data_IF_009988463212
#
_entry.id   IF_009988463212
#
_cell.length_a   1.000
_cell.length_b   1.000
_cell.length_c   1.000
_cell.angle_alpha   90.00
_cell.angle_beta   90.00
_cell.angle_gamma   90.00
#
_symmetry.space_group_name_H-M   'P 1'
#
loop_
_entity.id
_entity.type
_entity.pdbx_description
1 polymer ?
#
# COMPACT_ATOMS: atom_id res chain seq x y z
N UNK A 1 1.61 9.79 -19.57
CA UNK A 1 2.24 9.76 -18.54
C UNK A 1 2.50 7.80 -19.04
N UNK A 2 3.20 6.99 -18.38
CA UNK A 2 3.11 5.41 -18.65
C UNK A 2 2.49 4.57 -17.74
N UNK A 3 2.28 3.66 -17.87
CA UNK A 3 1.78 2.91 -16.95
C UNK A 3 2.53 1.56 -16.72
N UNK A 4 2.54 0.61 -15.84
CA UNK A 4 3.76 -0.76 -15.77
C UNK A 4 3.02 -1.82 -14.68
N UNK A 5 3.52 -2.29 -15.17
CA UNK A 5 3.30 -3.83 -14.07
C UNK A 5 5.03 -4.56 -14.47
N UNK A 6 5.80 -5.15 -13.05
CA UNK A 6 6.85 -6.38 -13.08
C UNK A 6 6.70 -7.47 -12.90
N UNK A 7 7.08 -8.14 -13.82
CA UNK A 7 6.67 -9.61 -13.90
C UNK A 7 8.28 -9.97 -13.55
N UNK A 8 8.14 -11.17 -12.50
CA UNK A 8 10.08 -11.40 -11.95
C UNK A 8 9.72 -12.66 -12.02
N UNK A 9 10.94 -13.78 -12.60
CA UNK A 9 10.74 -15.10 -13.03
C UNK A 9 12.40 -15.40 -11.97
N UNK A 10 12.32 -16.29 -11.37
CA UNK A 10 13.74 -16.53 -10.42
C UNK A 10 13.25 -18.26 -10.20
N UNK A 11 14.49 -18.63 -10.55
CA UNK A 11 15.11 -19.94 -10.39
C UNK A 11 15.09 -20.07 -8.86
N UNK A 12 15.47 -19.17 -8.31
CA UNK A 12 15.66 -20.00 -6.53
C UNK A 12 14.34 -19.31 -6.16
N UNK A 13 14.51 -19.53 -4.67
CA UNK A 13 13.56 -18.44 -3.76
C UNK A 13 13.29 -17.65 -3.01
N UNK A 14 14.31 -17.05 -3.45
CA UNK A 14 14.91 -15.62 -3.07
C UNK A 14 15.27 -14.48 -4.16
N UNK A 15 15.17 -12.88 -3.27
CA UNK A 15 15.60 -12.32 -4.54
C UNK A 15 14.70 -11.92 -5.66
N UNK A 16 13.72 -12.59 -5.86
CA UNK A 16 12.52 -11.94 -7.25
C UNK A 16 11.51 -11.03 -6.42
N UNK A 17 11.29 -11.17 -5.12
CA UNK A 17 10.44 -9.68 -4.55
C UNK A 17 10.93 -9.07 -4.49
N UNK A 18 12.28 -8.63 -4.38
CA UNK A 18 13.58 -7.39 -4.12
C UNK A 18 13.61 -6.80 -5.54
N UNK A 19 14.00 -7.42 -6.69
CA UNK A 19 14.64 -6.72 -7.42
C UNK A 19 12.97 -6.32 -8.11
N UNK A 20 12.02 -7.28 -8.08
CA UNK A 20 10.52 -6.49 -8.29
C UNK A 20 10.60 -5.31 -7.36
N UNK A 21 10.46 -5.28 -6.95
CA UNK A 21 10.31 -3.74 -5.79
C UNK A 21 10.83 -2.82 -6.60
N UNK A 22 12.71 -3.10 -6.56
CA UNK A 22 13.53 -1.81 -6.81
C UNK A 22 13.02 -1.40 -8.50
N UNK A 23 12.77 -2.37 -9.45
CA UNK A 23 12.11 -1.83 -10.67
C UNK A 23 10.84 -0.88 -10.69
N UNK A 24 10.21 -1.60 -10.39
CA UNK A 24 9.00 -0.59 -9.82
C UNK A 24 8.92 0.27 -8.87
N UNK A 25 10.10 0.84 -7.95
CA UNK A 25 10.40 2.13 -7.48
C UNK A 25 11.27 3.03 -8.17
N UNK A 26 12.02 2.54 -9.14
CA UNK A 26 12.94 3.38 -10.37
C UNK A 26 11.77 3.58 -11.40
N UNK A 27 11.62 2.75 -11.80
CA UNK A 27 10.00 3.46 -12.59
C UNK A 27 9.40 4.07 -12.44
N UNK A 28 8.62 4.53 -10.93
CA UNK A 28 7.84 5.48 -10.66
C UNK A 28 8.56 6.82 -10.61
N UNK A 29 9.53 6.31 -9.91
CA UNK A 29 10.60 7.95 -10.02
C UNK A 29 10.73 8.75 -11.24
N UNK A 30 10.68 7.79 -12.28
CA UNK A 30 11.10 8.10 -13.83
C UNK A 30 9.20 8.33 -14.03
N UNK A 31 8.11 8.32 -13.32
CA UNK A 31 6.89 8.83 -13.93
C UNK A 31 6.01 8.04 -14.14
N UNK A 32 6.54 6.61 -14.09
CA UNK A 32 5.40 5.38 -14.60
C UNK A 32 4.69 5.25 -13.41
N UNK A 33 2.79 5.54 -13.69
CA UNK A 33 1.70 4.95 -12.78
C UNK A 33 1.81 3.21 -12.96
N UNK A 34 1.76 2.89 -11.60
CA UNK A 34 0.99 1.48 -11.24
C UNK A 34 -0.21 1.50 -10.44
N UNK A 35 -1.11 0.19 -11.56
CA UNK A 35 -2.27 0.09 -11.09
C UNK A 35 -2.11 -1.10 -10.19
N UNK A 36 -2.59 -0.35 -8.87
CA UNK A 36 -2.75 -1.67 -7.91
C UNK A 36 -1.45 -2.51 -7.49
N UNK A 37 -1.83 -3.87 -7.72
CA UNK A 37 -0.84 -4.79 -6.90
C UNK A 37 -0.04 -5.00 -7.99
N UNK A 38 1.33 -4.44 -8.48
CA UNK A 38 1.81 -4.25 -9.91
C UNK A 38 3.22 -5.50 -10.01
N UNK A 39 3.16 -6.13 -8.93
CA UNK A 39 4.03 -7.55 -9.36
C UNK A 39 3.67 -8.35 -9.47
N UNK A 40 3.72 -9.34 -9.61
CA UNK A 40 3.80 -10.85 -10.13
C UNK A 40 5.19 -11.69 -10.02
N UNK A 41 5.88 -12.22 -8.85
CA UNK A 41 6.85 -13.11 -8.94
C UNK A 41 6.66 -14.52 -9.42
N UNK A 42 7.73 -15.22 -9.73
CA UNK A 42 7.66 -16.90 -9.91
C UNK A 42 8.61 -16.89 -9.62
N UNK A 43 8.82 -17.44 -8.12
CA UNK A 43 9.93 -18.49 -7.34
C UNK A 43 9.89 -19.72 -8.35
N UNK A 44 11.08 -20.16 -7.69
CA UNK A 44 11.33 -21.36 -8.13
C UNK A 44 10.77 -22.57 -8.42
N UNK A 45 10.50 -22.70 -7.12
CA UNK A 45 8.88 -23.83 -6.84
C UNK A 45 8.10 -23.42 -7.11
N UNK A 46 7.57 -22.15 -7.38
CA UNK A 46 6.53 -21.41 -7.67
C UNK A 46 5.38 -21.69 -5.85
N UNK A 47 6.30 -21.91 -5.05
CA UNK A 47 5.42 -22.63 -3.71
C UNK A 47 5.10 -20.91 -3.00
N UNK A 48 5.01 -20.03 -3.73
CA UNK A 48 4.57 -18.92 -3.38
C UNK A 48 2.94 -18.76 -3.67
N UNK A 49 2.70 -19.18 -4.59
CA UNK A 49 1.59 -19.65 -5.16
C UNK A 49 0.55 -20.61 -4.68
N UNK A 50 0.86 -21.07 -3.65
CA UNK A 50 0.46 -22.65 -2.61
C UNK A 50 -0.78 -21.72 -2.42
N UNK A 51 -1.00 -21.01 -2.35
CA UNK A 51 -2.27 -20.45 -1.29
C UNK A 51 -3.12 -20.34 -2.35
N UNK A 52 -3.21 -19.33 -2.96
CA UNK A 52 -3.76 -19.11 -4.47
C UNK A 52 -4.33 -20.21 -5.01
N UNK A 53 -3.30 -21.55 -5.63
CA UNK A 53 -3.84 -22.54 -5.93
C UNK A 53 -4.81 -23.42 -5.29
N UNK A 54 -4.57 -23.49 -4.20
CA UNK A 54 -5.54 -24.08 -3.32
C UNK A 54 -7.26 -23.71 -3.31
N UNK A 55 -7.01 -22.46 -3.63
CA UNK A 55 -8.29 -21.83 -3.45
C UNK A 55 -9.03 -21.42 -4.22
N UNK A 56 -8.37 -22.23 -5.60
CA UNK A 56 -9.14 -21.85 -7.11
C UNK A 56 -8.83 -23.20 -7.46
N UNK A 57 -8.66 -24.30 -6.59
CA UNK A 57 -8.34 -25.76 -7.15
C UNK A 57 -7.86 -26.27 -8.27
N UNK A 58 -6.51 -25.47 -8.62
CA UNK A 58 -5.53 -25.65 -9.55
C UNK A 58 -4.00 -25.94 -8.89
N UNK A 59 -3.00 -25.93 -9.87
CA UNK A 59 -2.03 -26.20 -9.69
C UNK A 59 -1.41 -24.49 -9.52
N UNK A 60 0.22 -24.70 -8.62
CA UNK A 60 1.01 -23.48 -8.66
C UNK A 60 1.43 -22.91 -9.79
N UNK A 61 1.79 -23.54 -11.04
CA UNK A 61 1.97 -22.79 -12.30
C UNK A 61 0.76 -22.27 -12.69
N UNK A 62 -0.17 -22.61 -12.84
CA UNK A 62 -1.80 -22.32 -13.68
C UNK A 62 -2.09 -21.22 -12.88
N UNK A 63 -1.65 -20.78 -11.13
CA UNK A 63 -2.35 -19.84 -10.42
C UNK A 63 -1.13 -18.53 -10.71
N UNK A 64 0.30 -18.94 -10.98
CA UNK A 64 0.71 -18.22 -11.19
C UNK A 64 0.89 -17.63 -13.15
N UNK A 65 0.40 -18.37 -14.26
CA UNK A 65 -0.08 -17.51 -15.13
C UNK A 65 -1.41 -16.91 -15.27
N UNK A 66 -1.99 -17.44 -14.44
CA UNK A 66 -3.51 -16.71 -14.39
C UNK A 66 -2.89 -15.21 -13.65
N UNK A 67 -2.14 -15.67 -12.71
CA UNK A 67 -1.72 -14.14 -12.22
C UNK A 67 -1.12 -12.86 -13.30
N UNK A 68 -0.24 -13.48 -14.05
CA UNK A 68 0.11 -12.74 -14.80
C UNK A 68 -0.30 -12.10 -16.08
N UNK A 69 -1.68 -13.56 -16.53
CA UNK A 69 -2.70 -12.40 -17.41
C UNK A 69 -3.44 -11.65 -16.80
N UNK A 70 -3.93 -11.89 -15.45
CA UNK A 70 -4.56 -10.94 -15.01
C UNK A 70 -3.92 -9.31 -14.75
N UNK A 71 -2.42 -9.46 -14.45
CA UNK A 71 -1.71 -8.37 -14.20
C UNK A 71 -1.61 -7.80 -15.43
N UNK A 72 -1.26 -8.38 -16.78
CA UNK A 72 -1.16 -7.60 -18.00
C UNK A 72 -2.51 -7.13 -18.09
N UNK A 73 -3.85 -7.87 -18.27
CA UNK A 73 -5.15 -7.12 -18.39
C UNK A 73 -5.00 -6.11 -17.81
N UNK A 74 -5.34 -5.75 -16.13
CA UNK A 74 -5.11 -4.73 -15.59
C UNK A 74 -4.12 -3.62 -15.71
N UNK A 75 -2.85 -3.79 -16.54
CA UNK A 75 -2.21 -2.45 -17.08
C UNK A 75 -2.68 -2.42 -18.53
N UNK A 76 -3.27 -2.73 -19.36
CA UNK A 76 -3.78 -2.59 -20.26
C UNK A 76 -5.03 -2.02 -20.57
N UNK A 77 -5.62 -2.40 -19.23
CA UNK A 77 -7.20 -1.62 -19.14
C UNK A 77 -7.18 -0.37 -18.35
N UNK A 78 -5.98 -0.19 -17.89
CA UNK A 78 -5.39 1.39 -16.86
C UNK A 78 -5.67 1.97 -17.40
N UNK A 79 -6.93 3.37 -17.93
CA UNK A 79 -6.69 4.98 -18.21
C UNK A 79 -6.56 5.46 -17.48
N UNK A 80 -5.25 6.42 -16.80
CA UNK A 80 -5.06 7.12 -15.91
C UNK A 80 -6.03 8.23 -16.14
N UNK A 81 -7.19 8.27 -15.56
CA UNK A 81 -8.09 9.64 -14.99
C UNK A 81 -7.47 10.71 -14.12
N UNK A 82 -7.35 11.61 -14.74
CA UNK A 82 -6.59 12.67 -13.65
C UNK A 82 -7.93 13.50 -13.94
N UNK A 83 -8.89 13.89 -14.54
CA UNK A 83 -10.22 14.16 -14.83
C UNK A 83 -11.15 13.74 -13.85
N UNK A 84 -11.89 14.63 -13.11
CA UNK A 84 -12.82 14.13 -11.65
C UNK A 84 -12.15 13.11 -10.82
N UNK A 85 -11.06 14.34 -10.50
CA UNK A 85 -10.24 13.69 -9.37
C UNK A 85 -11.16 13.36 -8.61
N UNK A 86 -10.93 12.64 -7.56
CA UNK A 86 -11.66 12.24 -6.44
C UNK A 86 -11.87 13.16 -5.08
N UNK A 87 -12.30 13.72 -4.30
CA UNK A 87 -12.93 14.72 -3.46
C UNK A 87 -12.29 14.78 -2.04
N UNK A 88 -12.34 13.54 -1.94
CA UNK A 88 -11.64 13.02 -0.39
C UNK A 88 -10.54 12.59 -0.17
N UNK A 89 -9.48 13.29 0.24
CA UNK A 89 -8.13 13.18 0.56
C UNK A 89 -8.25 12.60 2.17
N UNK A 90 -8.04 11.25 2.70
CA UNK A 90 -6.94 10.94 3.51
C UNK A 90 -5.65 10.57 3.60
N UNK A 91 -5.24 11.92 4.82
CA UNK A 91 -3.53 11.67 5.06
C UNK A 91 -3.22 11.18 6.40
N UNK A 92 -2.26 10.00 6.38
CA UNK A 92 -2.12 9.46 7.99
C UNK A 92 -0.65 9.82 7.77
N UNK A 93 -0.46 10.55 9.25
CA UNK A 93 1.11 10.76 9.64
C UNK A 93 1.09 9.54 10.74
N UNK A 94 2.32 9.90 11.12
CA UNK A 94 2.83 9.16 12.47
C UNK A 94 3.70 10.29 13.43
N UNK A 95 4.02 11.69 12.62
CA UNK A 95 4.71 12.25 13.76
C UNK A 95 4.39 13.11 15.03
N UNK A 96 4.72 13.13 15.98
CA UNK A 96 4.52 13.43 16.98
C UNK A 96 4.65 14.76 17.48
N UNK A 97 5.64 15.48 16.43
CA UNK A 97 6.10 16.86 16.58
C UNK A 97 5.66 18.15 16.16
N UNK A 98 5.21 18.75 16.59
CA UNK A 98 4.88 20.27 16.30
C UNK A 98 5.68 20.94 15.01
N UNK A 99 6.68 20.70 15.33
CA UNK A 99 8.11 21.35 14.54
C UNK A 99 8.27 20.06 13.41
N UNK A 100 7.77 19.45 12.56
CA UNK A 100 7.65 18.07 11.70
C UNK A 100 8.17 18.38 10.38
N UNK A 101 9.26 18.67 9.98
CA UNK A 101 9.64 18.88 8.75
C UNK A 101 8.72 17.99 7.59
N UNK A 102 8.05 17.40 7.29
CA UNK A 102 7.04 16.46 7.02
C UNK A 102 5.86 16.58 7.05
N UNK A 103 5.52 17.16 8.49
CA UNK A 103 4.11 18.10 8.33
C UNK A 103 3.97 19.24 7.28
N UNK A 104 4.83 19.96 7.86
CA UNK A 104 4.96 21.21 7.14
C UNK A 104 5.30 21.29 5.46
N UNK A 105 5.67 20.09 5.19
CA UNK A 105 5.70 19.76 3.99
C UNK A 105 4.45 19.39 3.44
N UNK A 106 3.56 18.46 4.08
CA UNK A 106 2.25 18.14 3.54
C UNK A 106 1.60 20.09 4.17
N UNK A 107 1.53 20.71 5.03
CA UNK A 107 0.91 22.09 4.83
C UNK A 107 1.09 22.18 3.35
N UNK A 108 2.07 22.47 3.00
CA UNK A 108 2.45 23.65 1.80
C UNK A 108 1.43 22.74 0.41
N UNK A 109 1.50 21.16 0.45
CA UNK A 109 0.37 20.50 -0.20
C UNK A 109 -0.35 20.63 -0.11
N UNK A 110 -1.11 20.71 1.21
CA UNK A 110 -2.75 21.16 1.65
C UNK A 110 -3.26 22.30 0.71
N UNK A 111 -2.21 23.20 0.84
CA UNK A 111 -2.45 24.76 0.36
C UNK A 111 -2.85 24.62 -1.03
N UNK A 112 -2.31 23.95 -1.96
CA UNK A 112 -2.08 23.92 -2.77
C UNK A 112 -3.08 22.79 -3.64
N UNK A 113 -4.21 22.26 -2.73
CA UNK A 113 -5.07 21.17 -3.21
C UNK A 113 -6.37 21.87 -3.52
N UNK A 114 -7.49 21.88 -4.65
CA UNK A 114 -8.40 22.68 -5.17
C UNK A 114 -9.53 22.71 -3.87
N UNK A 115 -9.88 24.01 -3.79
CA UNK A 115 -10.48 24.12 -2.63
C UNK A 115 -11.95 23.24 -2.64
N UNK A 116 -12.54 22.62 -3.34
CA UNK A 116 -13.59 21.54 -3.52
C UNK A 116 -13.17 19.94 -3.09
N UNK A 117 -11.82 19.83 -2.88
CA UNK A 117 -11.18 18.79 -1.69
C UNK A 117 -11.75 18.70 -0.25
N UNK A 118 -12.15 17.96 0.06
CA UNK A 118 -11.98 17.40 1.47
C UNK A 118 -10.62 16.37 2.28
N UNK A 119 -10.37 17.31 2.96
CA UNK A 119 -9.24 16.48 3.64
C UNK A 119 -9.54 16.63 5.03
N UNK A 120 -9.44 15.18 5.66
CA UNK A 120 -8.95 14.02 6.56
C UNK A 120 -7.79 13.47 7.04
N UNK A 121 -7.46 14.14 8.30
CA UNK A 121 -5.99 13.89 8.64
C UNK A 121 -6.39 12.83 10.01
N UNK A 122 -5.48 12.06 9.77
CA UNK A 122 -5.46 11.30 10.99
C UNK A 122 -4.01 10.89 11.69
N UNK A 123 -3.69 10.84 12.29
CA UNK A 123 -2.98 11.15 13.70
C UNK A 123 -2.36 9.64 14.22
N UNK A 124 -1.13 8.91 13.58
CA UNK A 124 -1.22 7.26 14.30
C UNK A 124 -0.41 7.68 14.87
N UNK A 125 0.15 8.48 16.25
CA UNK A 125 0.98 8.61 17.23
C UNK A 125 1.00 7.59 18.18
N UNK A 126 2.41 7.54 18.63
CA UNK A 126 2.89 6.49 19.77
C UNK A 126 1.10 6.26 20.70
N UNK A 127 1.17 5.41 21.33
CA UNK A 127 0.64 4.82 22.44
C UNK A 127 -0.91 4.38 22.03
N UNK A 128 -1.71 5.05 20.94
CA UNK A 128 -2.56 4.85 20.24
C UNK A 128 -3.22 3.46 19.14
N UNK A 129 -1.73 3.25 18.87
CA UNK A 129 -1.55 2.47 17.09
C UNK A 129 -1.18 0.67 18.17
N UNK A 130 -1.91 -0.12 18.44
CA UNK A 130 -1.94 -2.04 18.04
C UNK A 130 -1.29 -2.01 17.10
N UNK A 131 -0.21 -3.11 16.93
CA UNK A 131 -0.02 -3.18 15.90
C UNK A 131 -0.63 -5.04 15.51
N UNK A 132 -0.17 -5.52 14.60
CA UNK A 132 -0.81 -6.43 13.85
C UNK A 132 -0.03 -7.67 15.83
N UNK A 133 -0.99 -8.83 16.09
CA UNK A 133 -0.70 -9.58 16.83
C UNK A 133 -0.59 -10.99 16.48
N UNK A 134 -0.49 -11.03 15.16
CA UNK A 134 -0.14 -12.48 14.22
C UNK A 134 -0.98 -13.28 14.64
N UNK A 135 -2.56 -13.56 14.45
CA UNK A 135 -3.58 -14.65 14.80
C UNK A 135 -3.37 -15.27 14.06
N UNK A 136 -3.75 -16.49 13.85
CA UNK A 136 -4.14 -17.94 13.50
C UNK A 136 -4.64 -16.91 12.20
N UNK A 137 -4.94 -17.75 10.60
CA UNK A 137 -5.03 -17.42 9.80
C UNK A 137 -6.34 -17.81 9.55
N UNK A 138 -6.99 -18.54 10.24
CA UNK A 138 -8.35 -18.70 10.45
C UNK A 138 -9.20 -17.72 10.92
N UNK A 139 -8.26 -17.41 11.74
CA UNK A 139 -8.61 -16.18 12.85
C UNK A 139 -8.83 -14.73 12.25
N UNK A 140 -7.54 -14.26 11.71
CA UNK A 140 -7.92 -13.50 10.63
C UNK A 140 -8.47 -13.33 9.90
N UNK A 141 -8.74 -14.45 9.30
CA UNK A 141 -9.85 -14.33 8.03
C UNK A 141 -11.19 -14.00 8.40
N UNK A 142 -11.83 -14.87 9.82
CA UNK A 142 -12.92 -14.59 9.99
C UNK A 142 -13.33 -13.06 10.27
N UNK A 143 -12.20 -12.16 11.10
CA UNK A 143 -12.68 -11.24 11.03
C UNK A 143 -12.21 -10.66 9.72
N UNK A 144 -11.35 -10.23 9.27
CA UNK A 144 -11.40 -9.89 7.66
C UNK A 144 -12.43 -10.18 6.33
N UNK A 145 -13.03 -10.66 6.74
CA UNK A 145 -14.42 -11.24 5.88
C UNK A 145 -15.49 -9.92 6.41
N UNK A 146 -15.41 -9.89 7.74
CA UNK A 146 -16.37 -8.64 8.22
C UNK A 146 -15.44 -7.24 7.78
N UNK A 147 -14.45 -7.33 7.27
CA UNK A 147 -13.80 -5.84 7.37
C UNK A 147 -13.10 -5.07 8.50
N UNK A 148 -12.67 -5.99 9.27
CA UNK A 148 -12.83 -5.46 10.60
C UNK A 148 -11.22 -6.49 11.42
N UNK A 149 -10.77 -5.84 12.32
CA UNK A 149 -9.83 -6.64 13.17
C UNK A 149 -9.95 -6.61 14.61
N UNK A 150 -9.91 -7.75 15.23
CA UNK A 150 -10.31 -8.01 16.87
C UNK A 150 -9.60 -7.13 17.58
N UNK A 151 -8.35 -6.80 17.20
CA UNK A 151 -7.81 -5.36 18.23
C UNK A 151 -7.88 -4.32 18.63
N UNK A 152 -9.07 -3.95 17.53
CA UNK A 152 -9.71 -2.60 17.57
C UNK A 152 -9.04 -1.58 17.46
N UNK A 153 -8.61 -0.22 18.02
CA UNK A 153 -8.05 0.75 18.10
C UNK A 153 -8.06 1.79 17.42
N UNK A 154 -7.37 2.51 16.99
CA UNK A 154 -7.40 4.05 16.26
C UNK A 154 -7.47 3.40 14.45
N UNK A 155 -6.67 2.27 14.16
CA UNK A 155 -6.60 2.06 12.88
C UNK A 155 -8.19 1.12 12.61
N UNK A 156 -8.72 0.59 13.39
CA UNK A 156 -10.02 -0.13 13.42
C UNK A 156 -11.31 0.74 13.21
N UNK A 157 -11.05 1.79 14.25
CA UNK A 157 -12.25 2.72 14.75
C UNK A 157 -12.32 4.39 13.70
N UNK A 158 -10.95 4.41 13.13
CA UNK A 158 -10.65 5.50 12.47
C UNK A 158 -10.25 5.65 11.48
N UNK A 159 -9.11 4.67 11.19
CA UNK A 159 -8.22 4.33 9.68
C UNK A 159 -9.32 3.99 8.79
N UNK A 160 -9.95 2.61 8.90
CA UNK A 160 -10.71 1.72 8.25
C UNK A 160 -11.96 2.50 7.77
N UNK A 161 -12.54 3.17 8.47
CA UNK A 161 -13.77 3.84 8.25
C UNK A 161 -13.20 4.94 6.55
N UNK A 162 -12.36 5.89 7.40
CA UNK A 162 -11.78 6.57 6.48
C UNK A 162 -11.15 6.43 5.47
N UNK A 163 -10.58 4.89 5.31
CA UNK A 163 -10.15 4.53 3.88
C UNK A 163 -11.08 4.05 2.89
N UNK A 164 -12.45 3.55 3.37
CA UNK A 164 -13.27 3.56 2.69
C UNK A 164 -13.76 4.24 2.18
N UNK A 165 -13.96 5.63 2.60
CA UNK A 165 -14.93 6.96 2.18
C UNK A 165 -13.69 7.95 1.42
N UNK A 166 -12.41 7.45 1.27
CA UNK A 166 -11.35 8.43 0.58
C UNK A 166 -11.17 7.70 -0.57
N UNK A 167 -11.02 8.68 -1.89
CA UNK A 167 -10.64 8.09 -2.90
C UNK A 167 -8.67 8.80 -3.28
N UNK A 168 -7.92 9.54 -2.38
CA UNK A 168 -6.92 9.26 -2.63
C UNK A 168 -6.46 9.36 -1.09
N UNK A 169 -5.09 8.73 -0.83
CA UNK A 169 -4.94 8.26 0.63
C UNK A 169 -3.23 8.89 0.21
N UNK A 170 -2.76 9.68 1.17
CA UNK A 170 -1.41 10.36 1.66
C UNK A 170 -0.92 9.60 2.58
N UNK A 171 0.40 9.17 2.34
CA UNK A 171 0.91 8.43 3.93
C UNK A 171 2.26 9.76 4.04
N UNK A 172 2.28 10.02 5.14
CA UNK A 172 3.44 11.26 5.16
C UNK A 172 4.22 10.65 6.32
N UNK A 173 5.49 10.50 5.98
CA UNK A 173 6.39 9.44 6.42
C UNK A 173 7.95 9.87 6.40
N UNK A 174 8.41 10.74 7.77
CA UNK A 174 9.25 11.17 8.12
C UNK A 174 10.65 9.52 7.88
N UNK A 175 11.71 10.05 7.47
CA UNK A 175 12.77 8.84 7.79
C UNK A 175 13.61 9.39 9.16
N UNK A 176 13.51 7.89 9.51
CA UNK A 176 13.96 7.44 11.47
C UNK A 176 14.51 6.45 10.88
N UNK A 177 16.04 6.73 10.91
CA UNK A 177 17.10 5.60 10.72
C UNK A 177 16.78 4.75 9.40
N UNK A 178 16.60 5.27 8.37
CA UNK A 178 15.94 4.58 7.13
C UNK A 178 15.51 3.38 6.80
N UNK A 179 14.22 4.15 7.69
CA UNK A 179 12.80 3.07 7.96
C UNK A 179 11.52 4.12 7.88
N UNK A 180 10.64 3.17 7.28
CA UNK A 180 9.12 4.06 8.03
C UNK A 180 8.88 3.64 9.47
N UNK A 181 8.01 4.69 9.64
CA UNK A 181 7.64 4.46 11.70
C UNK A 181 6.83 3.18 11.58
N UNK A 182 7.37 3.03 12.68
CA UNK A 182 6.99 1.78 13.69
C UNK A 182 5.13 2.03 13.50
N UNK A 183 4.39 2.93 13.70
CA UNK A 183 3.15 3.05 13.35
C UNK A 183 2.12 2.73 11.80
N UNK A 184 3.35 3.14 11.13
CA UNK A 184 2.87 3.15 9.50
C UNK A 184 3.15 1.95 9.40
N UNK A 185 4.23 1.36 9.91
CA UNK A 185 4.07 -0.38 10.03
C UNK A 185 3.06 -1.05 10.00
N UNK A 186 2.72 -0.70 11.60
CA UNK A 186 1.05 -1.22 12.18
C UNK A 186 0.58 -0.96 11.46
N UNK A 187 0.33 0.09 10.66
CA UNK A 187 -1.23 0.24 9.64
C UNK A 187 -0.79 -0.95 8.32
N UNK A 188 -0.04 -0.65 7.47
CA UNK A 188 0.22 -1.64 7.11
C UNK A 188 -0.14 -3.11 7.27
N UNK A 189 0.50 -3.54 8.23
CA UNK A 189 0.47 -5.24 8.68
C UNK A 189 -1.12 -5.37 9.09
N UNK A 190 -2.14 -4.37 8.95
CA UNK A 190 -3.27 -4.51 9.57
C UNK A 190 -4.36 -4.45 8.38
N UNK A 191 -4.04 -3.86 7.12
CA UNK A 191 -4.44 -3.55 6.18
C UNK A 191 -5.19 -4.64 5.82
N UNK A 192 -4.06 -6.20 5.78
CA UNK A 192 -5.08 -7.49 5.05
C UNK A 192 -6.42 -7.94 5.31
N UNK A 193 -6.77 -7.29 6.99
CA UNK A 193 -8.12 -7.22 6.84
C UNK A 193 -9.04 -6.86 6.07
N UNK A 194 -9.01 -5.41 5.74
CA UNK A 194 -9.51 -4.38 5.03
C UNK A 194 -10.07 -5.00 3.55
N UNK A 195 -8.29 -5.44 3.05
CA UNK A 195 -8.28 -6.23 1.41
C UNK A 195 -9.25 -7.09 1.30
N UNK A 196 -9.46 -8.17 2.30
CA UNK A 196 -10.14 -9.16 1.96
C UNK A 196 -12.00 -8.73 1.13
N UNK A 197 -12.09 -8.12 2.02
CA UNK A 197 -13.76 -7.88 2.34
C UNK A 197 -14.10 -6.40 0.85
N UNK A 198 -12.98 -5.60 0.73
CA UNK A 198 -13.07 -4.17 0.21
C UNK A 198 -12.19 -3.75 -1.00
N UNK A 199 -12.15 -5.02 -1.36
CA UNK A 199 -10.91 -5.89 -2.90
C UNK A 199 -11.51 -4.33 -3.71
N UNK A 200 -12.39 -4.40 -4.35
CA UNK A 200 -12.73 -3.06 -5.23
C UNK A 200 -12.87 -1.78 -5.15
N UNK A 201 -13.07 -1.42 -3.84
CA UNK A 201 -12.77 -0.25 -3.42
C UNK A 201 -11.80 0.20 -3.60
N UNK A 202 -10.29 -0.37 -3.07
CA UNK A 202 -9.15 -0.28 -2.77
C UNK A 202 -8.58 0.18 -4.53
N UNK A 203 -8.98 -0.98 -5.05
CA UNK A 203 -8.33 -0.76 -6.60
C UNK A 203 -8.73 0.37 -7.11
N UNK A 204 -9.41 1.64 -7.28
CA UNK A 204 -9.53 2.85 -7.36
C UNK A 204 -9.09 3.82 -6.76
N UNK A 205 -7.97 3.33 -5.95
CA UNK A 205 -7.67 4.60 -4.74
C UNK A 205 -6.47 5.29 -5.18
N UNK A 206 -6.24 6.44 -5.06
CA UNK A 206 -4.74 6.91 -5.56
C UNK A 206 -3.81 6.65 -3.98
N UNK A 207 -2.79 6.53 -4.22
CA UNK A 207 -1.97 6.28 -3.14
C UNK A 207 -0.64 7.34 -3.27
N UNK A 208 -0.29 8.45 -3.04
CA UNK A 208 0.45 9.25 -2.21
C UNK A 208 1.68 9.00 -1.37
N UNK A 209 2.98 9.12 -1.28
CA UNK A 209 3.70 9.36 -0.49
C UNK A 209 4.76 10.72 -0.64
N UNK A 210 4.64 10.60 0.90
CA UNK A 210 5.35 12.36 1.27
C UNK A 210 6.44 11.78 2.08
N UNK A 211 7.79 11.96 1.49
CA UNK A 211 8.80 11.08 2.28
C UNK A 211 9.94 12.25 2.45
N UNK A 212 10.08 12.61 3.81
CA UNK A 212 11.47 13.75 4.30
C UNK A 212 12.22 13.13 5.14
N UNK A 213 13.37 13.37 4.44
CA UNK A 213 14.62 12.66 4.81
C UNK A 213 15.59 13.67 5.18
N UNK A 214 16.64 14.19 6.66
CA UNK A 214 17.37 15.21 6.96
C UNK A 214 18.45 15.00 5.96
N UNK A 215 18.93 13.88 5.27
CA UNK A 215 19.90 13.90 4.66
C UNK A 215 19.80 12.53 3.36
N UNK A 216 20.20 11.76 3.68
CA UNK A 216 19.92 10.52 2.84
C UNK A 216 19.15 9.37 3.35
N UNK A 217 18.63 8.19 2.41
CA UNK A 217 17.99 7.14 2.75
C UNK A 217 16.01 7.27 2.99
N UNK A 218 15.80 8.74 1.75
CA UNK A 218 14.58 8.90 2.11
C UNK A 218 13.89 8.21 0.56
N UNK A 219 14.76 7.43 -0.20
CA UNK A 219 14.37 6.30 -0.67
C UNK A 219 14.36 5.19 -0.90
N UNK A 220 15.15 4.52 0.79
CA UNK A 220 14.70 3.54 1.08
C UNK A 220 13.52 3.45 1.94
N UNK A 221 13.27 4.48 2.51
CA UNK A 221 11.73 4.45 3.08
C UNK A 221 10.74 4.61 1.84
N UNK A 222 11.05 5.30 0.54
CA UNK A 222 9.73 5.28 -0.18
C UNK A 222 9.93 3.92 -0.87
N UNK A 223 11.23 2.79 -0.90
CA UNK A 223 11.29 2.38 -1.47
C UNK A 223 10.10 0.45 -0.75
N UNK A 224 9.78 0.83 0.56
CA UNK A 224 9.16 0.02 1.60
C UNK A 224 8.29 0.24 1.66
N UNK A 225 7.60 1.87 1.42
CA UNK A 225 5.80 2.17 1.28
C UNK A 225 5.62 1.32 0.17
N UNK A 226 6.77 1.37 -1.00
CA UNK A 226 6.12 1.02 -1.82
C UNK A 226 5.80 -0.21 -2.22
N UNK A 227 6.67 -1.40 -1.13
CA UNK A 227 6.41 -2.83 -1.14
C UNK A 227 5.67 -3.12 0.05
N UNK A 228 5.09 -2.09 1.02
CA UNK A 228 3.92 -3.01 1.79
C UNK A 228 2.66 -2.94 1.11
#
# INVERSE_FOLDING_TARGET
>A
GWTGAVLVDGSEELFTKKIGRELIFMANRAGCAFPGKPLVEGTGSLYNFNVQAKLQGIDNLQAYKESARRLVKKVTAFVPRWEGMGQRVLALHASSRRTSNTLLLWELVRQHLPPEMSVQEISLRNGSVVDCRGCSYEACLHFGEKGDCFYGGVIVEQVYPAIKQCDTLVLICPNYNDAVSANIMAFFNRLTALFRKDWDTFAHKRIFALVVSGYSGGDIVAEQIIGA
#
